data_IF_539070100505
#
_entry.id   IF_539070100505
#
_cell.length_a   1.000
_cell.length_b   1.000
_cell.length_c   1.000
_cell.angle_alpha   90.00
_cell.angle_beta   90.00
_cell.angle_gamma   90.00
#
_symmetry.space_group_name_H-M   'P 1'
#
loop_
_entity.id
_entity.type
_entity.pdbx_description
1 polymer ?
#
# COMPACT_ATOMS: atom_id res chain seq x y z
N UNK A 1 12.81 0.84 -24.87
CA UNK A 1 12.11 2.30 -24.94
C UNK A 1 11.27 2.56 -23.41
N UNK A 2 11.85 2.54 -22.72
CA UNK A 2 11.19 2.09 -20.92
C UNK A 2 11.87 3.71 -20.24
N UNK A 3 12.85 4.68 -21.22
CA UNK A 3 13.61 5.56 -20.00
C UNK A 3 13.09 6.94 -20.49
N UNK A 4 11.61 6.84 -20.87
CA UNK A 4 11.15 8.48 -21.03
C UNK A 4 9.89 8.67 -20.47
N UNK A 5 9.20 8.25 -19.41
CA UNK A 5 8.59 8.75 -18.66
C UNK A 5 8.07 9.50 -17.33
N UNK A 6 9.75 9.09 -16.83
CA UNK A 6 10.45 9.16 -15.41
C UNK A 6 10.63 11.58 -15.73
N UNK A 7 10.30 12.25 -16.40
CA UNK A 7 10.37 13.32 -16.51
C UNK A 7 9.49 14.01 -16.08
N UNK A 8 9.02 14.34 -14.47
CA UNK A 8 8.10 14.72 -13.37
C UNK A 8 7.44 15.45 -13.72
N UNK A 9 6.48 15.61 -15.59
CA UNK A 9 5.43 16.59 -15.15
C UNK A 9 4.50 15.65 -15.93
N UNK A 10 4.51 15.06 -16.59
CA UNK A 10 2.76 14.11 -17.49
C UNK A 10 3.11 12.42 -16.81
N UNK A 11 2.26 12.66 -15.41
CA UNK A 11 2.57 11.61 -14.49
C UNK A 11 0.96 10.78 -15.44
N UNK A 12 0.33 12.01 -15.75
CA UNK A 12 -1.34 11.20 -16.25
C UNK A 12 -0.86 10.35 -17.83
N UNK A 13 0.03 10.78 -18.62
CA UNK A 13 0.74 10.05 -19.98
C UNK A 13 1.34 8.84 -19.43
N UNK A 14 2.03 8.97 -18.42
CA UNK A 14 3.07 8.04 -18.10
C UNK A 14 1.84 6.96 -17.49
N UNK A 15 0.72 6.95 -16.55
CA UNK A 15 -0.51 5.94 -16.32
C UNK A 15 -0.76 5.36 -17.45
N UNK A 16 -1.08 5.84 -18.75
CA UNK A 16 -1.74 5.44 -19.68
C UNK A 16 -0.62 4.31 -20.09
N UNK A 17 0.68 4.77 -20.32
CA UNK A 17 1.02 3.59 -21.15
C UNK A 17 1.70 2.59 -19.84
N UNK A 18 1.77 2.87 -19.23
CA UNK A 18 1.77 1.59 -17.76
C UNK A 18 0.80 0.28 -17.48
N UNK A 19 -0.28 1.30 -18.17
CA UNK A 19 -1.29 0.27 -18.35
C UNK A 19 -1.32 -0.53 -19.43
N UNK A 20 -1.03 0.39 -20.54
CA UNK A 20 -0.96 -0.58 -21.76
C UNK A 20 0.32 -1.76 -21.42
N UNK A 21 1.15 -1.64 -20.73
CA UNK A 21 2.10 -2.47 -20.47
C UNK A 21 1.70 -3.60 -19.89
N UNK A 22 1.12 -3.21 -18.93
CA UNK A 22 0.40 -4.50 -18.17
C UNK A 22 -0.28 -4.87 -18.07
N UNK A 23 -1.51 -4.91 -19.57
CA UNK A 23 -2.12 -5.15 -20.42
C UNK A 23 -1.23 -6.26 -21.50
N UNK A 24 0.16 -6.17 -21.51
CA UNK A 24 0.45 -7.33 -22.77
C UNK A 24 1.43 -8.09 -21.05
N UNK A 25 2.06 -7.40 -20.36
CA UNK A 25 3.03 -8.26 -19.09
C UNK A 25 1.98 -7.90 -18.13
N UNK A 26 0.51 -8.45 -17.52
CA UNK A 26 0.44 -8.62 -15.95
C UNK A 26 1.57 -8.85 -15.37
N UNK A 27 2.00 -9.30 -14.94
CA UNK A 27 3.14 -9.80 -13.99
C UNK A 27 4.38 -9.13 -13.99
N UNK A 28 4.56 -8.12 -14.57
CA UNK A 28 5.85 -6.92 -14.71
C UNK A 28 5.89 -6.01 -13.20
N UNK A 29 6.33 -6.45 -11.84
CA UNK A 29 6.44 -5.72 -10.81
C UNK A 29 7.16 -4.38 -11.09
N UNK A 30 7.73 -4.25 -12.16
CA UNK A 30 8.69 -2.94 -11.89
C UNK A 30 7.02 -1.93 -12.92
N UNK A 31 6.53 -2.44 -13.83
CA UNK A 31 5.08 -1.89 -14.55
C UNK A 31 3.83 -1.37 -12.85
N UNK A 32 3.76 -1.92 -12.11
CA UNK A 32 2.83 -1.96 -10.98
C UNK A 32 3.47 -1.04 -9.88
N UNK A 33 4.90 -0.83 -9.81
CA UNK A 33 5.27 0.15 -8.89
C UNK A 33 5.33 1.37 -9.32
N UNK A 34 6.20 1.18 -10.81
CA UNK A 34 5.99 2.71 -11.70
C UNK A 34 4.24 3.28 -11.80
N UNK A 35 3.10 2.40 -11.88
CA UNK A 35 1.98 2.69 -11.86
C UNK A 35 1.20 3.38 -10.60
N UNK A 36 1.73 2.40 -9.23
CA UNK A 36 1.33 2.64 -8.28
C UNK A 36 2.16 4.30 -7.68
N UNK A 37 3.48 4.34 -8.21
CA UNK A 37 4.21 6.01 -7.51
C UNK A 37 3.65 7.04 -8.41
N UNK A 38 3.16 6.56 -9.79
CA UNK A 38 2.47 7.99 -10.74
C UNK A 38 0.92 8.16 -9.92
N UNK A 39 0.10 7.09 -9.65
CA UNK A 39 -0.74 7.56 -8.44
C UNK A 39 -0.92 8.67 -7.36
N UNK A 40 0.47 7.82 -6.55
CA UNK A 40 0.71 8.62 -5.47
C UNK A 40 1.13 10.16 -5.90
N UNK A 41 1.89 10.12 -6.66
CA UNK A 41 2.41 11.53 -7.13
C UNK A 41 0.87 13.11 -7.67
N UNK A 42 0.28 11.70 -8.27
CA UNK A 42 -1.18 12.37 -8.18
C UNK A 42 -1.98 12.75 -7.53
N UNK A 43 -1.61 12.20 -6.35
CA UNK A 43 -3.06 12.12 -4.93
C UNK A 43 -4.14 11.64 -5.35
N UNK A 44 -3.60 10.72 -6.48
CA UNK A 44 -4.98 9.87 -6.59
C UNK A 44 -5.64 8.53 -5.77
N UNK A 45 -5.79 8.72 -5.10
CA UNK A 45 -5.39 7.83 -3.20
C UNK A 45 -6.75 6.26 -3.42
N UNK A 46 -7.71 7.46 -4.31
CA UNK A 46 -8.79 6.18 -4.24
C UNK A 46 -8.74 4.92 -5.22
N UNK A 47 -7.82 5.84 -6.33
CA UNK A 47 -7.79 4.68 -7.63
C UNK A 47 -6.33 3.84 -7.33
N UNK A 48 -5.92 4.39 -6.64
CA UNK A 48 -4.63 3.71 -5.97
C UNK A 48 -4.86 2.95 -4.95
N UNK A 49 -5.83 2.71 -4.37
CA UNK A 49 -6.42 1.70 -3.61
C UNK A 49 -7.32 0.45 -4.88
N UNK A 50 -7.70 0.92 -5.45
CA UNK A 50 -8.33 0.47 -6.66
C UNK A 50 -7.13 -0.84 -7.31
N UNK A 51 -6.01 0.11 -7.86
CA UNK A 51 -5.36 -1.01 -8.67
C UNK A 51 -4.13 -1.42 -7.39
N UNK A 52 -3.84 -1.29 -6.10
CA UNK A 52 -3.63 -2.37 -5.63
C UNK A 52 -4.40 -3.38 -5.03
N UNK A 53 -5.51 -3.45 -5.28
CA UNK A 53 -6.67 -4.18 -5.15
C UNK A 53 -6.09 -5.71 -6.19
N UNK A 54 -5.74 -5.06 -7.74
CA UNK A 54 -5.49 -5.96 -8.62
C UNK A 54 -4.29 -6.05 -8.62
N UNK A 55 -3.32 -5.69 -7.83
CA UNK A 55 -1.94 -6.54 -7.60
C UNK A 55 -1.80 -8.04 -7.31
N UNK A 56 -1.06 -9.06 -8.18
CA UNK A 56 -0.42 -10.37 -7.69
C UNK A 56 0.14 -10.48 -6.50
N UNK A 57 -1.16 -11.53 -6.07
CA UNK A 57 -0.50 -11.81 -4.80
C UNK A 57 0.42 -12.89 -4.68
N UNK A 58 1.04 -12.90 -3.78
CA UNK A 58 1.32 -12.06 -2.09
C UNK A 58 2.21 -10.26 -2.60
N UNK A 59 1.51 -9.29 -2.87
CA UNK A 59 2.06 -8.07 -3.57
C UNK A 59 3.44 -7.96 -2.30
N UNK A 60 4.75 -7.16 -3.11
CA UNK A 60 5.70 -6.81 -2.52
C UNK A 60 4.92 -5.87 -1.36
N UNK A 61 6.27 -6.20 -0.40
CA UNK A 61 5.87 -5.22 1.29
C UNK A 61 6.05 -3.64 1.04
N UNK A 62 6.48 -3.04 -0.09
CA UNK A 62 6.55 -1.54 -0.09
C UNK A 62 5.21 -1.19 -0.55
N UNK A 63 4.87 -2.01 -1.74
CA UNK A 63 3.30 -1.84 -2.52
C UNK A 63 1.80 -2.28 -1.11
N UNK A 64 2.55 -2.92 -0.40
CA UNK A 64 1.55 -3.06 1.13
C UNK A 64 1.82 -1.57 1.38
N UNK A 65 2.71 -1.21 2.00
CA UNK A 65 2.67 0.33 2.58
C UNK A 65 2.06 1.15 1.85
N UNK A 66 2.46 1.18 0.73
CA UNK A 66 1.52 2.64 -0.28
C UNK A 66 -0.19 1.93 -0.24
N UNK A 67 -0.64 0.95 0.11
CA UNK A 67 -1.93 0.62 0.03
C UNK A 67 -2.42 1.09 1.81
N UNK A 68 -1.85 0.71 2.36
CA UNK A 68 -2.31 1.43 4.07
C UNK A 68 -1.79 2.71 4.19
N UNK A 69 -0.59 3.14 3.45
CA UNK A 69 -0.71 5.37 3.56
C UNK A 69 -1.66 5.96 2.25
N UNK A 70 -2.72 5.18 1.21
CA UNK A 70 -3.41 5.30 0.52
C UNK A 70 -4.67 5.63 1.51
N UNK A 71 -5.13 4.32 2.00
CA UNK A 71 -5.78 4.22 3.06
C UNK A 71 -6.25 5.43 4.05
N UNK A 72 -5.00 5.83 4.86
CA UNK A 72 -4.86 6.85 5.86
C UNK A 72 -5.14 7.91 5.10
N UNK A 73 -4.52 8.40 4.00
CA UNK A 73 -4.87 9.59 3.60
C UNK A 73 -6.29 9.66 3.28
N UNK A 74 -7.38 8.96 2.85
CA UNK A 74 -8.88 8.89 2.46
C UNK A 74 -9.34 9.05 3.58
N UNK A 75 -8.77 8.79 5.25
CA UNK A 75 -9.28 8.49 6.51
C UNK A 75 -10.38 7.19 6.44
N UNK A 76 -9.80 6.60 5.43
CA UNK A 76 -10.55 5.24 5.81
C UNK A 76 -9.78 4.13 6.56
N UNK A 77 -10.02 4.31 8.35
CA UNK A 77 -9.03 3.51 9.51
C UNK A 77 -9.74 2.22 9.66
N UNK A 78 -10.86 1.94 9.32
CA UNK A 78 -11.16 0.85 9.15
C UNK A 78 -10.31 -0.40 8.46
N UNK A 79 -10.84 0.59 7.34
CA UNK A 79 -9.57 -0.27 5.67
C UNK A 79 -8.36 -0.53 6.29
N UNK A 80 -8.10 0.67 6.82
CA UNK A 80 -6.22 0.60 6.73
C UNK A 80 -5.90 -0.20 8.21
N UNK A 81 -6.87 -0.29 9.51
CA UNK A 81 -6.79 -1.39 9.99
C UNK A 81 -6.54 -3.00 9.32
N UNK A 82 -7.62 -3.38 8.75
CA UNK A 82 -8.11 -4.38 8.08
C UNK A 82 -6.79 -4.91 7.22
N UNK A 83 -6.06 -3.91 6.65
CA UNK A 83 -5.04 -4.03 5.39
C UNK A 83 -3.98 -4.23 6.36
N UNK A 84 -3.67 -3.81 7.62
CA UNK A 84 -2.22 -3.80 8.28
C UNK A 84 -2.24 -5.20 9.17
N UNK A 85 -3.38 -5.69 9.51
CA UNK A 85 -3.80 -6.82 10.05
C UNK A 85 -3.64 -8.28 9.17
N UNK A 86 -4.15 -8.47 8.03
CA UNK A 86 -3.92 -9.31 7.15
C UNK A 86 -2.05 -9.22 7.35
N UNK A 87 -1.49 -8.09 7.10
CA UNK A 87 -0.18 -8.12 6.34
C UNK A 87 0.72 -8.41 7.53
N UNK A 88 -0.03 -8.35 9.03
CA UNK A 88 1.14 -9.36 10.05
C UNK A 88 0.51 -10.88 10.14
N UNK A 89 -0.70 -11.17 9.79
CA UNK A 89 -1.36 -12.36 9.31
C UNK A 89 0.04 -13.07 9.07
N UNK A 90 0.55 -12.54 7.78
CA UNK A 90 1.69 -13.03 6.34
C UNK A 90 3.32 -12.57 7.07
N UNK A 91 3.12 -11.52 7.62
CA UNK A 91 4.35 -11.06 8.61
C UNK A 91 3.82 -10.80 10.04
N UNK A 92 3.95 -12.15 11.05
CA UNK A 92 3.75 -11.39 12.60
C UNK A 92 4.98 -10.65 12.57
N UNK A 93 6.18 -10.97 12.62
CA UNK A 93 7.20 -10.47 13.46
C UNK A 93 7.77 -8.68 12.60
N UNK A 94 6.77 -8.33 11.85
CA UNK A 94 6.88 -6.89 11.49
C UNK A 94 6.47 -5.77 12.13
N UNK A 95 7.82 -5.13 13.03
CA UNK A 95 7.48 -4.34 14.52
C UNK A 95 6.95 -2.94 13.42
N UNK A 96 7.20 -2.65 12.28
CA UNK A 96 6.83 -1.36 11.38
C UNK A 96 5.50 -1.40 11.43
N UNK A 97 4.91 -2.79 10.88
CA UNK A 97 3.54 -2.47 10.29
C UNK A 97 2.50 -2.76 12.14
N UNK A 98 3.35 -3.67 12.85
CA UNK A 98 2.54 -3.42 14.46
C UNK A 98 2.63 -2.25 15.22
N UNK A 99 3.49 -1.13 15.24
CA UNK A 99 3.43 0.00 15.40
C UNK A 99 2.59 1.07 14.60
N UNK A 100 2.43 0.80 13.34
CA UNK A 100 1.32 1.48 12.48
C UNK A 100 0.14 1.28 12.68
N UNK A 101 -0.35 -0.16 13.47
CA UNK A 101 -1.68 -0.73 13.48
C UNK A 101 -1.98 -0.09 15.10
N UNK A 102 -1.04 -0.10 16.00
CA UNK A 102 -1.02 0.83 17.48
C UNK A 102 -1.42 1.86 17.27
N UNK A 103 -0.51 2.31 16.53
CA UNK A 103 -1.21 4.06 16.22
C UNK A 103 -2.15 4.51 15.52
N UNK A 104 -2.61 3.45 14.65
CA UNK A 104 -3.72 3.58 13.98
C UNK A 104 -5.28 3.43 15.07
N UNK A 105 -4.73 2.41 15.87
CA UNK A 105 -6.18 2.08 16.78
C UNK A 105 -6.07 3.12 17.69
N UNK A 106 -4.83 3.61 18.20
CA UNK A 106 -4.89 4.51 19.22
C UNK A 106 -5.79 6.31 18.62
N UNK A 107 -5.52 6.36 17.20
CA UNK A 107 -6.02 6.91 16.63
C UNK A 107 -7.95 7.47 16.26
N UNK A 108 -8.40 5.69 16.32
CA UNK A 108 -9.56 5.54 16.73
C UNK A 108 -10.18 5.45 17.73
N UNK A 109 -9.63 5.86 18.68
CA UNK A 109 -9.89 5.76 20.37
C UNK A 109 -9.97 4.11 20.84
N UNK A 110 -9.23 3.21 20.08
CA UNK A 110 -9.43 1.93 20.68
C UNK A 110 -7.81 1.72 21.70
N UNK A 111 -7.71 2.15 22.64
CA UNK A 111 -6.51 1.95 23.29
C UNK A 111 -6.45 0.70 23.78
N UNK A 112 -6.99 -0.17 24.22
CA UNK A 112 -7.18 -1.74 24.25
C UNK A 112 -6.47 -2.41 23.26
N UNK A 113 -6.94 -2.55 21.92
CA UNK A 113 -6.23 -2.40 21.16
C UNK A 113 -5.07 -2.11 20.49
N UNK A 114 -4.79 -1.40 20.53
CA UNK A 114 -3.17 -0.21 20.53
C UNK A 114 -2.20 -1.28 21.27
N UNK A 115 -2.95 -1.67 23.01
CA UNK A 115 -1.74 -1.98 24.13
C UNK A 115 -1.97 -3.37 23.75
N UNK A 116 -2.91 -4.12 23.14
CA UNK A 116 -2.76 -5.52 23.00
C UNK A 116 -1.72 -5.51 21.62
N UNK A 117 -1.61 -5.14 20.52
CA UNK A 117 -0.99 -5.16 19.39
C UNK A 117 0.58 -5.18 19.80
N UNK A 118 0.80 -3.93 20.85
CA UNK A 118 2.48 -4.14 21.38
C UNK A 118 2.81 -4.56 21.94
N UNK A 119 2.03 -5.04 23.12
CA UNK A 119 2.69 -6.45 24.08
C UNK A 119 2.51 -7.86 23.51
N UNK A 120 1.95 -8.20 22.21
CA UNK A 120 2.17 -9.48 21.99
C UNK A 120 3.34 -9.28 21.09
N UNK A 121 4.42 -9.83 21.74
CA UNK A 121 5.46 -10.15 21.50
C UNK A 121 5.53 -11.72 20.97
N UNK A 122 6.08 -12.14 19.35
CA UNK A 122 6.32 -13.09 18.67
C UNK A 122 7.11 -13.85 19.86
N UNK A 123 6.93 -15.37 19.98
CA UNK A 123 7.10 -16.69 20.66
C UNK A 123 8.86 -16.21 20.26
N UNK A 124 9.75 -16.47 21.15
CA UNK A 124 11.15 -16.31 20.72
C UNK A 124 11.58 -17.74 20.21
#
# INVERSE_FOLDING_TARGET
>A
LGQLYLSVEDYAAAEKVLRECLALEPDSQETWEMLVSSLAQQSRWEELVAVLADLPQPPPDHLREMGGVALLKLQRFEEAIAHYRAWLEDKPDHEGVRKRLAGLYAKVGDREAAERILVRRPPS
#
